data_IF_897909418429
#
_entry.id   IF_897909418429
#
_cell.length_a   1.000
_cell.length_b   1.000
_cell.length_c   1.000
_cell.angle_alpha   90.00
_cell.angle_beta   90.00
_cell.angle_gamma   90.00
#
_symmetry.space_group_name_H-M   'P 1'
#
loop_
_entity.id
_entity.type
_entity.pdbx_description
1 polymer ?
#
# COMPACT_ATOMS: atom_id res chain seq x y z
N UNK A 1 -16.05 -23.56 -12.15
CA UNK A 1 -15.69 -22.30 -12.15
C UNK A 1 -14.47 -21.93 -11.72
N UNK A 2 -13.41 -22.37 -12.30
CA UNK A 2 -12.44 -22.48 -11.96
C UNK A 2 -11.17 -20.95 -12.09
N UNK A 3 -10.51 -20.54 -11.55
CA UNK A 3 -10.03 -19.29 -11.19
C UNK A 3 -9.13 -19.83 -11.13
N UNK A 4 -7.65 -19.81 -11.98
CA UNK A 4 -6.29 -20.70 -11.56
C UNK A 4 -5.86 -19.16 -10.27
N UNK A 5 -5.97 -19.66 -8.97
CA UNK A 5 -5.09 -18.87 -8.19
C UNK A 5 -3.49 -19.62 -8.33
N UNK A 6 -2.77 -18.84 -9.06
CA UNK A 6 -1.57 -18.94 -8.89
C UNK A 6 -1.10 -18.34 -8.23
N UNK A 7 -0.82 -18.77 -6.75
CA UNK A 7 -0.14 -18.51 -5.57
C UNK A 7 0.95 -17.60 -5.93
N UNK A 8 1.30 -16.49 -5.79
CA UNK A 8 2.68 -15.95 -5.73
C UNK A 8 2.86 -15.97 -4.07
N UNK A 9 3.73 -17.09 -4.22
CA UNK A 9 4.12 -17.08 -2.33
C UNK A 9 4.64 -15.24 -2.05
N UNK A 10 3.37 -14.78 -1.12
CA UNK A 10 3.90 -13.51 -0.61
C UNK A 10 4.35 -14.76 1.52
N UNK A 11 4.62 -15.58 1.27
CA UNK A 11 5.38 -16.67 2.37
C UNK A 11 6.25 -15.53 3.87
N UNK A 12 6.57 -14.59 3.42
CA UNK A 12 7.23 -13.61 4.34
C UNK A 12 6.48 -12.78 4.04
N UNK A 13 5.52 -12.30 5.10
CA UNK A 13 4.91 -10.95 5.29
C UNK A 13 6.24 -10.26 5.88
N UNK A 14 6.97 -9.41 5.06
CA UNK A 14 8.04 -8.46 5.32
C UNK A 14 7.68 -7.44 7.06
N UNK A 15 7.85 -7.95 8.05
CA UNK A 15 7.48 -7.69 9.33
C UNK A 15 7.22 -5.86 9.19
N UNK A 16 6.28 -5.69 9.62
CA UNK A 16 5.69 -4.63 9.57
C UNK A 16 6.50 -3.90 11.28
N UNK A 17 7.33 -4.00 11.37
CA UNK A 17 8.78 -3.60 12.62
C UNK A 17 9.48 -2.34 11.73
N UNK A 18 9.34 -1.06 11.89
CA UNK A 18 9.93 -0.20 11.28
C UNK A 18 9.38 0.58 10.23
N UNK A 19 8.10 0.60 10.08
CA UNK A 19 7.40 1.23 8.53
C UNK A 19 6.86 2.44 9.68
N UNK A 20 7.40 3.00 10.46
CA UNK A 20 6.74 3.70 10.92
C UNK A 20 5.78 4.74 10.14
N UNK A 21 4.85 4.81 10.72
CA UNK A 21 3.52 5.63 9.73
C UNK A 21 3.40 6.70 10.72
N UNK A 22 3.54 7.87 9.92
CA UNK A 22 3.61 9.44 10.58
C UNK A 22 4.93 9.62 11.25
N UNK A 23 5.42 10.10 12.42
CA UNK A 23 6.49 11.26 13.29
C UNK A 23 7.36 9.95 13.19
N UNK A 24 9.04 10.51 12.68
CA UNK A 24 9.67 9.30 12.63
C UNK A 24 11.12 9.96 13.74
N UNK A 25 10.97 10.90 14.77
CA UNK A 25 12.09 11.44 15.55
C UNK A 25 11.73 10.38 16.43
N UNK A 26 13.21 9.76 17.25
CA UNK A 26 13.56 9.56 18.55
C UNK A 26 13.78 10.19 19.82
N UNK A 27 13.90 11.73 19.77
CA UNK A 27 14.48 12.50 20.77
C UNK A 27 12.95 13.27 20.91
N UNK A 28 12.22 12.74 22.12
CA UNK A 28 11.57 14.07 22.73
C UNK A 28 11.88 15.11 23.53
N UNK A 29 11.51 16.38 22.05
CA UNK A 29 11.90 17.66 22.90
C UNK A 29 11.10 17.71 24.30
N UNK A 30 11.68 17.53 25.28
CA UNK A 30 10.79 17.57 26.80
C UNK A 30 11.98 16.93 28.00
N UNK A 31 12.79 16.37 27.23
CA UNK A 31 14.40 15.65 28.24
C UNK A 31 15.22 16.87 28.88
N UNK A 32 14.48 18.42 29.60
CA UNK A 32 15.51 19.13 29.94
C UNK A 32 15.96 18.52 31.34
N UNK A 33 17.42 18.50 31.27
CA UNK A 33 18.12 17.78 32.68
C UNK A 33 17.63 18.46 33.90
N UNK A 34 17.23 18.21 35.02
CA UNK A 34 16.78 18.63 36.03
C UNK A 34 17.77 19.76 36.63
N UNK A 35 17.32 21.60 36.40
CA UNK A 35 17.97 22.28 36.81
C UNK A 35 17.14 22.70 38.21
N UNK A 36 17.64 22.39 39.82
CA UNK A 36 17.17 22.54 40.76
C UNK A 36 16.50 24.10 41.05
N UNK A 37 15.05 24.13 40.53
CA UNK A 37 14.92 25.59 40.94
C UNK A 37 13.03 25.84 40.51
N UNK A 38 12.50 26.24 41.55
CA UNK A 38 10.96 26.20 41.41
C UNK A 38 10.86 26.74 40.32
N UNK A 39 10.22 26.30 38.91
CA UNK A 39 9.50 26.63 38.16
C UNK A 39 8.32 26.14 37.72
N UNK A 40 7.25 26.72 38.08
CA UNK A 40 6.00 25.80 37.39
C UNK A 40 5.94 25.19 36.54
N UNK A 41 5.56 24.12 36.39
CA UNK A 41 5.64 23.56 35.16
C UNK A 41 4.73 24.24 34.00
N UNK A 42 5.16 24.69 33.27
CA UNK A 42 4.28 25.67 32.13
C UNK A 42 3.41 24.28 31.54
N UNK A 43 2.62 24.29 31.65
CA UNK A 43 1.81 23.41 30.24
C UNK A 43 1.96 23.79 29.29
N UNK A 44 2.85 22.99 28.36
CA UNK A 44 3.20 23.17 26.94
C UNK A 44 2.93 22.02 26.27
N UNK A 45 1.55 22.27 25.25
CA UNK A 45 1.71 21.18 24.30
C UNK A 45 3.02 20.62 24.45
N UNK A 46 2.97 19.18 24.20
CA UNK A 46 4.24 18.52 23.42
C UNK A 46 4.24 19.15 21.81
N UNK A 47 5.44 19.30 21.27
CA UNK A 47 5.98 20.35 20.44
C UNK A 47 5.63 19.31 18.85
N UNK A 48 4.99 19.25 18.26
CA UNK A 48 4.35 18.28 17.58
C UNK A 48 5.79 17.80 16.05
N UNK A 49 6.10 16.88 16.63
CA UNK A 49 7.23 16.61 15.00
C UNK A 49 6.99 16.18 14.10
N UNK A 50 7.61 17.08 12.92
CA UNK A 50 7.67 16.95 11.85
C UNK A 50 7.33 15.83 11.04
N UNK A 51 7.16 15.73 9.92
CA UNK A 51 6.33 14.80 9.21
C UNK A 51 6.94 14.74 7.78
N UNK A 52 7.90 13.51 7.55
CA UNK A 52 8.62 13.49 6.36
C UNK A 52 7.62 13.13 5.04
N UNK A 53 7.82 13.99 3.97
CA UNK A 53 6.92 13.76 3.04
C UNK A 53 7.48 12.88 1.99
N UNK A 54 7.52 12.10 1.40
CA UNK A 54 8.07 11.25 0.64
C UNK A 54 7.85 11.54 -0.81
N UNK A 55 8.82 12.01 -1.74
CA UNK A 55 8.87 13.14 -2.65
C UNK A 55 8.78 11.77 -3.62
N UNK A 56 7.55 11.57 -4.73
CA UNK A 56 7.02 10.98 -5.56
C UNK A 56 6.16 9.93 -4.88
N UNK A 57 5.72 9.88 -3.61
CA UNK A 57 4.69 8.99 -3.08
C UNK A 57 3.29 9.49 -3.46
N UNK A 58 2.47 8.54 -3.57
CA UNK A 58 1.20 9.31 -3.52
C UNK A 58 0.50 8.33 -2.29
N UNK A 59 -0.63 9.24 -1.61
CA UNK A 59 -1.76 9.01 -0.99
C UNK A 59 -3.00 8.85 -1.34
N UNK A 60 -3.69 7.74 -0.80
CA UNK A 60 -4.73 7.12 -1.62
C UNK A 60 -5.94 6.82 -0.36
N UNK A 61 -6.83 6.37 -0.44
CA UNK A 61 -7.95 6.32 0.45
C UNK A 61 -8.57 6.91 1.55
N UNK A 62 -8.44 8.25 1.37
CA UNK A 62 -8.70 9.63 1.87
C UNK A 62 -9.85 9.44 1.58
N UNK A 63 -10.30 9.47 0.27
CA UNK A 63 -12.16 9.64 -0.18
C UNK A 63 -12.58 8.11 -0.82
N UNK A 64 -13.65 7.91 -0.91
CA UNK A 64 -14.39 6.39 -1.40
C UNK A 64 -13.90 6.89 -3.25
N UNK A 65 -13.53 5.86 -3.61
CA UNK A 65 -12.81 5.50 -4.92
C UNK A 65 -11.76 6.46 -5.23
N UNK A 66 -11.21 7.42 -4.53
CA UNK A 66 -9.57 7.78 -4.76
C UNK A 66 -8.76 6.80 -5.14
N UNK A 67 -7.98 7.22 -6.72
CA UNK A 67 -7.17 6.56 -6.96
C UNK A 67 -6.22 7.17 -8.13
N UNK A 68 -5.17 6.75 -8.22
CA UNK A 68 -3.97 7.08 -9.09
C UNK A 68 -4.36 6.19 -10.53
N UNK A 69 -4.22 6.79 -11.68
CA UNK A 69 -4.13 6.81 -13.09
C UNK A 69 -2.35 6.74 -13.07
N UNK A 70 -1.73 5.38 -13.91
CA UNK A 70 -0.55 5.32 -14.52
C UNK A 70 -0.47 5.34 -16.06
N UNK A 71 -0.25 6.11 -16.91
CA UNK A 71 -0.31 5.74 -18.75
C UNK A 71 0.65 4.50 -18.53
N UNK A 72 0.39 3.28 -18.89
CA UNK A 72 0.25 2.19 -19.45
C UNK A 72 0.22 1.56 -20.70
N UNK A 73 0.74 1.21 -21.82
CA UNK A 73 1.03 0.88 -23.16
C UNK A 73 0.23 -0.53 -22.95
N UNK A 74 -0.89 -0.54 -23.75
CA UNK A 74 -1.19 -1.92 -23.73
C UNK A 74 -0.24 -2.61 -24.40
N UNK A 75 0.64 -2.45 -24.74
CA UNK A 75 1.53 -3.54 -24.59
C UNK A 75 2.76 -4.05 -23.95
N UNK A 76 2.68 -3.44 -22.65
CA UNK A 76 3.13 -3.61 -21.57
C UNK A 76 2.43 -4.86 -20.52
N UNK A 77 1.22 -4.80 -21.04
CA UNK A 77 0.61 -6.21 -20.39
C UNK A 77 0.13 -7.30 -21.61
N UNK A 78 0.61 -7.35 -22.67
CA UNK A 78 0.49 -8.30 -23.92
C UNK A 78 1.43 -9.99 -23.56
N UNK A 79 2.46 -9.52 -23.08
CA UNK A 79 2.99 -10.03 -22.95
C UNK A 79 3.63 -10.74 -21.24
N UNK A 80 4.73 -11.57 -21.25
CA UNK A 80 5.26 -11.31 -19.89
C UNK A 80 5.56 -10.02 -19.08
N UNK A 81 4.67 -9.99 -17.93
CA UNK A 81 5.49 -8.22 -17.31
C UNK A 81 5.54 -8.63 -15.83
N UNK A 82 6.20 -8.01 -15.45
CA UNK A 82 6.59 -7.65 -13.97
C UNK A 82 5.99 -6.22 -13.42
N UNK A 83 5.13 -6.51 -12.28
CA UNK A 83 4.79 -5.19 -11.68
C UNK A 83 5.70 -5.65 -9.61
N UNK A 84 5.91 -4.23 -9.60
CA UNK A 84 6.83 -4.12 -8.30
C UNK A 84 6.52 -2.71 -7.90
N UNK A 85 5.91 -2.59 -6.76
CA UNK A 85 5.52 -1.26 -5.68
C UNK A 85 5.73 -1.65 -5.11
N UNK A 86 5.74 -0.13 -4.12
CA UNK A 86 5.90 -0.40 -2.03
C UNK A 86 4.45 -0.20 -1.63
N UNK A 87 3.96 -0.21 -0.84
CA UNK A 87 2.65 0.24 -0.17
C UNK A 87 3.16 0.34 1.27
N UNK A 88 2.35 1.05 1.86
CA UNK A 88 2.25 1.32 3.69
C UNK A 88 0.65 1.78 3.82
N UNK A 89 -0.03 0.59 4.77
CA UNK A 89 -0.95 1.26 5.35
C UNK A 89 -1.61 0.37 6.80
N UNK A 90 -2.20 1.19 7.28
CA UNK A 90 -2.77 0.46 8.44
C UNK A 90 -4.24 -0.13 8.14
N UNK A 91 -4.85 0.14 6.96
CA UNK A 91 -5.85 -0.49 6.54
C UNK A 91 -5.82 -2.25 6.37
N UNK A 92 -6.34 -3.03 6.75
CA UNK A 92 -6.65 -4.04 6.70
C UNK A 92 -7.10 -4.84 5.23
N UNK A 93 -7.62 -3.82 4.29
CA UNK A 93 -8.61 -4.40 3.21
C UNK A 93 -8.11 -3.06 2.17
N UNK A 94 -8.20 -3.33 0.60
CA UNK A 94 -8.27 -2.51 0.56
C UNK A 94 -7.86 -2.64 -1.40
N UNK A 95 -8.00 -2.27 -2.59
CA UNK A 95 -7.29 -2.27 -3.73
C UNK A 95 -6.30 -1.79 -3.97
N UNK A 96 -4.75 -2.75 -4.31
CA UNK A 96 -3.95 -1.85 -4.47
C UNK A 96 -2.94 -1.26 -5.97
N UNK A 97 -3.93 -2.21 -6.74
CA UNK A 97 -3.43 -2.27 -8.31
C UNK A 97 -4.89 -2.93 -9.06
N UNK A 98 -4.70 -2.65 -9.96
CA UNK A 98 -5.80 -2.87 -11.08
C UNK A 98 -5.04 -2.56 -12.27
N UNK A 99 -5.38 -3.37 -13.33
CA UNK A 99 -5.51 -3.50 -14.90
C UNK A 99 -7.05 -4.09 -15.25
N UNK A 100 -7.47 -3.33 -16.03
CA UNK A 100 -8.85 -4.02 -16.62
C UNK A 100 -8.92 -3.86 -18.12
N UNK A 101 -9.14 -4.47 -18.74
CA UNK A 101 -9.68 -4.56 -20.12
C UNK A 101 -11.09 -3.88 -20.41
N UNK A 102 -11.45 -2.31 -20.70
CA UNK A 102 -12.60 -1.95 -20.96
C UNK A 102 -13.71 -3.13 -21.84
N UNK A 103 -13.06 -3.47 -23.10
CA UNK A 103 -13.74 -4.52 -24.15
C UNK A 103 -13.80 -6.05 -23.38
N UNK A 104 -13.69 -6.17 -22.50
CA UNK A 104 -13.41 -7.86 -22.21
C UNK A 104 -13.75 -7.49 -20.49
N UNK A 105 -14.00 -8.51 -19.70
CA UNK A 105 -13.54 -9.24 -18.44
C UNK A 105 -12.60 -9.21 -18.14
N UNK A 106 -11.48 -9.22 -18.97
CA UNK A 106 -10.45 -9.91 -18.20
C UNK A 106 -9.41 -8.62 -17.52
N UNK A 107 -9.09 -9.02 -16.38
CA UNK A 107 -8.81 -8.48 -15.59
C UNK A 107 -6.96 -8.63 -14.81
N UNK A 108 -6.54 -7.99 -13.77
CA UNK A 108 -5.40 -8.10 -12.87
C UNK A 108 -5.74 -7.17 -12.12
N UNK A 109 -6.14 -7.91 -10.63
CA UNK A 109 -6.19 -7.15 -9.53
C UNK A 109 -4.91 -8.03 -8.28
N UNK A 110 -4.18 -6.75 -7.85
CA UNK A 110 -3.55 -6.84 -6.75
C UNK A 110 -4.57 -6.57 -5.09
N UNK A 111 -4.54 -6.62 -4.36
CA UNK A 111 -5.90 -6.52 -2.86
C UNK A 111 -5.01 -7.03 -2.02
N UNK A 112 -5.35 -6.15 -0.88
CA UNK A 112 -5.54 -6.68 0.49
C UNK A 112 -6.76 -6.89 1.44
N UNK A 113 -6.74 -7.99 1.47
CA UNK A 113 -7.79 -9.27 2.15
C UNK A 113 -7.46 -9.22 3.51
N UNK A 114 -7.73 -9.05 4.74
CA UNK A 114 -7.52 -9.25 6.01
C UNK A 114 -6.04 -9.12 6.41
N UNK A 115 -5.46 -7.90 5.72
CA UNK A 115 -4.08 -7.97 6.08
C UNK A 115 -3.05 -8.91 5.28
N UNK A 116 -3.76 -9.55 4.42
CA UNK A 116 -2.82 -10.33 3.42
C UNK A 116 -2.95 -9.71 1.92
N UNK A 117 -2.13 -9.87 1.37
CA UNK A 117 -2.07 -9.43 -0.03
C UNK A 117 -2.41 -10.95 -1.20
N UNK A 118 -3.61 -10.71 -1.78
CA UNK A 118 -3.89 -11.61 -3.06
C UNK A 118 -4.27 -10.91 -4.41
N UNK A 119 -3.84 -11.63 -5.23
CA UNK A 119 -3.36 -11.71 -6.49
C UNK A 119 -4.94 -12.21 -6.89
N UNK A 120 -5.76 -11.36 -7.53
CA UNK A 120 -6.70 -11.77 -8.42
C UNK A 120 -6.14 -11.54 -10.08
N UNK A 121 -6.28 -12.68 -11.12
CA UNK A 121 -6.12 -12.28 -12.27
C UNK A 121 -7.37 -13.07 -12.97
N UNK A 122 -8.37 -12.94 -14.04
CA UNK A 122 -9.33 -13.54 -15.15
C UNK A 122 -8.40 -13.12 -16.47
N UNK A 123 -8.39 -14.09 -17.21
CA UNK A 123 -8.51 -13.97 -18.74
C UNK A 123 -9.22 -14.42 -19.43
N UNK A 124 -10.52 -13.59 -20.10
CA UNK A 124 -11.15 -14.66 -20.84
C UNK A 124 -10.67 -15.18 -22.09
N UNK A 125 -9.87 -14.91 -22.58
CA UNK A 125 -9.71 -15.98 -23.64
C UNK A 125 -9.22 -17.31 -23.47
N UNK A 126 -8.11 -17.28 -22.59
CA UNK A 126 -7.59 -18.22 -21.90
C UNK A 126 -8.21 -19.34 -21.29
N UNK A 127 -9.46 -18.69 -20.94
CA UNK A 127 -10.91 -20.02 -20.37
C UNK A 127 -11.28 -20.34 -21.41
N UNK A 128 -11.71 -19.88 -22.68
CA UNK A 128 -12.16 -20.44 -23.96
C UNK A 128 -11.48 -21.90 -24.30
N UNK A 129 -9.98 -21.02 -24.36
CA UNK A 129 -8.87 -22.71 -24.89
C UNK A 129 -9.06 -23.89 -23.78
N UNK A 130 -9.33 -23.44 -22.60
CA UNK A 130 -9.30 -24.26 -21.52
C UNK A 130 -10.22 -25.28 -21.38
N UNK A 131 -11.73 -24.67 -21.99
CA UNK A 131 -13.27 -25.20 -22.14
C UNK A 131 -13.26 -25.62 -24.04
N UNK A 132 -13.22 -26.79 -24.20
CA UNK A 132 -13.44 -26.90 -25.67
C UNK A 132 -15.10 -26.98 -26.15
#
# INVERSE_FOLDING_TARGET
MHTYFRLLHFNEPVDFKGAGIGRNQKEWFGAETSYAGIIQPLERCAEMASYITVKSAVNVGAEPFSHVKVPIGRKDFVHDFNLTFDFRTYYPNGLLFLVKNERSASHLAVMLLGGRAVLNMFDRKHRRDSYP
#
